data_IF_226672923659
#
_entry.id   IF_226672923659
#
_cell.length_a   1.000
_cell.length_b   1.000
_cell.length_c   1.000
_cell.angle_alpha   90.00
_cell.angle_beta   90.00
_cell.angle_gamma   90.00
#
_symmetry.space_group_name_H-M   'P 1'
#
loop_
_entity.id
_entity.type
_entity.pdbx_description
1 polymer ?
#
# COMPACT_ATOMS: atom_id res chain seq x y z
N UNK A 1 -9.05 -6.43 13.88
CA UNK A 1 -10.01 -5.55 13.51
C UNK A 1 -11.33 -6.21 13.45
N UNK A 2 -11.22 -7.39 12.42
CA UNK A 2 -12.86 -8.32 12.04
C UNK A 2 -12.99 -9.06 13.15
N UNK A 3 -12.54 -9.48 14.34
CA UNK A 3 -12.81 -10.92 15.24
C UNK A 3 -13.91 -9.67 16.23
N UNK A 4 -15.01 -9.92 16.44
CA UNK A 4 -16.05 -9.62 17.16
C UNK A 4 -16.13 -9.32 18.56
N UNK A 5 -14.94 -10.67 18.93
CA UNK A 5 -15.18 -10.98 20.30
C UNK A 5 -14.10 -10.52 20.79
N UNK A 6 -13.12 -9.44 20.43
CA UNK A 6 -11.79 -8.65 20.70
C UNK A 6 -12.63 -7.05 21.17
N UNK A 7 -12.13 -7.05 22.22
CA UNK A 7 -12.61 -5.41 22.87
C UNK A 7 -11.63 -4.45 21.89
N UNK A 8 -12.02 -3.02 22.01
CA UNK A 8 -11.52 -2.37 20.57
C UNK A 8 -9.70 -1.86 21.41
N UNK A 9 -9.64 -1.82 23.22
CA UNK A 9 -8.67 -2.08 23.52
C UNK A 9 -7.37 -2.76 22.74
N UNK A 10 -7.66 -4.44 23.12
CA UNK A 10 -7.27 -5.45 22.58
C UNK A 10 -6.87 -4.99 21.30
N UNK A 11 -8.10 -4.62 19.90
CA UNK A 11 -7.20 -4.35 18.64
C UNK A 11 -6.64 -3.46 18.01
N UNK A 12 -6.81 -2.32 19.49
CA UNK A 12 -5.52 -1.08 19.52
C UNK A 12 -4.43 -1.51 19.94
N UNK A 13 -3.87 -2.08 21.34
CA UNK A 13 -3.05 -2.89 21.04
C UNK A 13 -2.36 -4.08 19.99
N UNK A 14 -3.04 -4.24 19.24
CA UNK A 14 -2.27 -5.37 18.60
C UNK A 14 -2.05 -4.67 17.36
N UNK A 15 -2.76 -3.57 16.96
CA UNK A 15 -3.13 -2.60 15.86
C UNK A 15 -1.49 -1.84 16.39
N UNK A 16 -1.10 -1.18 17.13
CA UNK A 16 -0.20 -0.57 17.53
C UNK A 16 1.28 -1.90 17.36
N UNK A 17 1.20 -2.57 18.02
CA UNK A 17 1.88 -3.75 17.72
C UNK A 17 2.39 -4.13 16.55
N UNK A 18 1.73 -4.42 15.36
CA UNK A 18 1.73 -4.30 13.93
C UNK A 18 2.64 -3.29 13.46
N UNK A 19 1.74 -1.96 13.62
CA UNK A 19 2.65 -0.72 13.44
C UNK A 19 4.31 -0.65 13.83
N UNK A 20 4.30 -1.28 15.04
CA UNK A 20 5.57 -1.20 15.59
C UNK A 20 6.86 -2.18 14.51
N UNK A 21 6.15 -3.67 14.48
CA UNK A 21 6.93 -4.51 13.50
C UNK A 21 7.05 -3.74 11.93
N UNK A 22 6.20 -3.52 11.34
CA UNK A 22 6.09 -2.77 9.82
C UNK A 22 7.08 -1.60 10.04
N UNK A 23 7.59 -0.29 11.04
CA UNK A 23 8.48 0.76 11.05
C UNK A 23 9.37 -0.22 10.76
N UNK A 24 9.90 -1.08 12.09
CA UNK A 24 10.84 -1.77 12.33
C UNK A 24 11.68 -2.84 11.08
N UNK A 25 10.80 -3.34 10.28
CA UNK A 25 10.95 -3.53 9.14
C UNK A 25 11.23 -2.86 7.83
N UNK A 26 10.72 -1.72 8.16
CA UNK A 26 11.02 -0.70 6.91
C UNK A 26 12.61 -0.26 7.13
N UNK A 27 12.89 0.01 8.71
CA UNK A 27 14.07 0.63 8.79
C UNK A 27 15.21 -0.16 8.66
N UNK A 28 14.93 -1.72 9.01
CA UNK A 28 15.65 -2.74 8.50
C UNK A 28 16.02 -2.70 7.05
N UNK A 29 14.92 -2.71 5.90
CA UNK A 29 15.16 -2.53 4.63
C UNK A 29 15.93 -1.73 4.29
N UNK A 30 15.49 -0.54 4.71
CA UNK A 30 16.31 1.20 4.36
C UNK A 30 17.74 0.62 4.88
N UNK A 31 18.54 -0.11 5.81
CA UNK A 31 19.58 -0.13 6.13
C UNK A 31 20.24 -1.47 5.68
N UNK A 32 19.76 -1.78 4.56
CA UNK A 32 20.23 -2.81 3.46
C UNK A 32 20.00 -4.16 4.57
N UNK A 33 19.10 -4.35 5.54
CA UNK A 33 18.63 -5.68 6.02
C UNK A 33 17.79 -6.43 5.43
N UNK A 34 17.34 -6.10 4.32
CA UNK A 34 15.91 -6.45 3.52
C UNK A 34 16.41 -7.98 2.45
N UNK A 35 15.65 -8.16 2.70
CA UNK A 35 15.69 -9.89 2.01
C UNK A 35 15.58 -10.16 0.78
N UNK A 36 14.98 -8.88 -0.13
CA UNK A 36 14.40 -9.44 -1.45
C UNK A 36 15.55 -9.29 -2.53
N UNK A 37 16.36 -8.57 -2.24
CA UNK A 37 17.38 -8.31 -3.09
C UNK A 37 18.55 -8.95 -3.02
N UNK A 38 18.99 -9.57 -1.50
CA UNK A 38 20.00 -10.49 -1.16
C UNK A 38 19.21 -12.01 -1.84
N UNK A 39 18.15 -12.36 -1.96
CA UNK A 39 17.61 -13.70 -2.62
C UNK A 39 17.54 -13.21 -4.40
N UNK A 40 17.40 -12.29 -4.58
CA UNK A 40 17.62 -11.50 -6.08
C UNK A 40 18.85 -11.77 -6.38
N UNK A 41 19.89 -11.54 -5.39
CA UNK A 41 21.13 -11.90 -5.70
C UNK A 41 21.59 -13.11 -6.12
N UNK A 42 20.79 -13.65 -5.38
CA UNK A 42 21.89 -15.49 -5.18
C UNK A 42 21.03 -16.37 -6.19
N UNK A 43 19.86 -15.60 -7.01
CA UNK A 43 19.25 -16.33 -8.18
C UNK A 43 20.37 -15.72 -9.33
N UNK A 44 20.67 -14.48 -9.05
CA UNK A 44 21.65 -14.21 -10.56
C UNK A 44 22.36 -15.16 -10.61
N UNK A 45 23.15 -15.17 -9.69
CA UNK A 45 24.33 -16.06 -9.06
C UNK A 45 24.32 -17.62 -9.36
N UNK A 46 23.00 -18.07 -9.03
CA UNK A 46 22.74 -19.67 -9.39
C UNK A 46 22.48 -19.81 -10.93
N UNK A 47 21.92 -18.33 -11.39
CA UNK A 47 21.48 -18.43 -13.15
C UNK A 47 23.00 -18.45 -13.98
N UNK A 48 23.81 -17.65 -13.41
CA UNK A 48 25.16 -17.35 -13.76
C UNK A 48 26.23 -18.59 -13.65
N UNK A 49 25.63 -19.82 -12.85
CA UNK A 49 26.62 -20.57 -12.58
C UNK A 49 26.12 -21.95 -12.91
N UNK A 50 24.29 -22.06 -13.47
CA UNK A 50 24.03 -22.89 -14.19
C UNK A 50 23.35 -23.94 -13.28
N UNK A 51 23.30 -23.49 -11.50
CA UNK A 51 23.16 -24.13 -10.57
C UNK A 51 21.13 -24.20 -10.41
N UNK A 52 20.51 -25.22 -10.15
CA UNK A 52 19.10 -25.07 -9.86
C UNK A 52 19.06 -25.24 -8.48
N UNK A 53 17.83 -24.00 -7.85
CA UNK A 53 17.63 -24.12 -6.35
C UNK A 53 16.49 -24.45 -6.06
N UNK A 54 15.88 -25.62 -6.26
CA UNK A 54 14.44 -25.65 -5.23
C UNK A 54 13.75 -24.17 -4.26
N UNK A 55 15.18 -24.16 -3.58
CA UNK A 55 14.54 -23.02 -2.72
C UNK A 55 14.06 -21.58 -3.20
N UNK A 56 15.45 -20.79 -4.31
CA UNK A 56 14.96 -20.14 -5.07
C UNK A 56 14.34 -19.70 -6.11
N UNK A 57 13.48 -21.41 -6.63
CA UNK A 57 12.11 -21.55 -7.08
C UNK A 57 11.22 -20.95 -6.78
N UNK A 58 11.16 -21.65 -5.36
CA UNK A 58 9.78 -21.65 -4.36
C UNK A 58 9.57 -20.33 -4.01
N UNK A 59 11.17 -19.57 -3.68
CA UNK A 59 10.86 -18.37 -3.08
C UNK A 59 10.58 -17.23 -4.18
N UNK A 60 10.70 -17.50 -5.32
CA UNK A 60 10.92 -16.43 -6.33
C UNK A 60 9.37 -16.50 -7.41
N UNK A 61 8.88 -17.50 -7.06
CA UNK A 61 7.48 -18.27 -8.11
C UNK A 61 6.18 -17.21 -6.68
N UNK A 62 6.17 -16.70 -5.86
CA UNK A 62 5.65 -16.42 -4.98
C UNK A 62 4.96 -15.06 -5.65
N UNK A 63 3.20 -15.62 -5.97
CA UNK A 63 2.56 -14.22 -6.48
C UNK A 63 2.29 -12.92 -5.65
N UNK A 64 3.16 -11.45 -6.02
CA UNK A 64 3.44 -10.55 -5.42
C UNK A 64 2.11 -10.06 -5.64
N UNK A 65 0.92 -10.28 -5.30
CA UNK A 65 -0.98 -9.51 -5.74
C UNK A 65 -0.62 -8.15 -5.21
N UNK A 66 -0.54 -7.78 -4.20
CA UNK A 66 -0.05 -6.56 -3.78
C UNK A 66 1.44 -5.42 -3.75
N UNK A 67 1.15 -4.89 -5.07
CA UNK A 67 2.20 -4.28 -4.97
C UNK A 67 2.19 -2.72 -4.26
N UNK A 68 2.47 -2.13 -3.26
CA UNK A 68 2.68 -0.70 -2.62
C UNK A 68 3.91 0.16 -2.45
N UNK A 69 3.51 1.40 -3.07
CA UNK A 69 4.52 2.52 -3.02
C UNK A 69 3.83 3.67 -2.59
N UNK A 70 4.57 4.81 -1.39
CA UNK A 70 4.01 5.58 -1.23
C UNK A 70 4.47 6.32 -2.35
N UNK A 71 4.74 7.66 -2.73
CA UNK A 71 5.09 8.71 -3.43
C UNK A 71 6.08 9.68 -2.84
N UNK A 72 6.90 10.15 -2.99
CA UNK A 72 7.43 11.34 -2.82
C UNK A 72 6.78 12.69 -2.51
N UNK A 73 6.14 13.20 -1.84
CA UNK A 73 5.37 14.41 -1.13
C UNK A 73 5.54 15.57 -2.15
N UNK A 74 7.56 15.84 -2.33
CA UNK A 74 8.06 16.91 -2.97
C UNK A 74 7.76 17.22 -4.58
N UNK A 75 7.05 15.74 -5.08
CA UNK A 75 7.20 15.49 -6.84
C UNK A 75 6.28 16.63 -7.60
N UNK A 76 5.30 17.18 -6.50
CA UNK A 76 4.19 17.83 -7.12
C UNK A 76 3.26 18.69 -6.10
N UNK A 77 2.70 19.59 -6.91
CA UNK A 77 1.90 20.22 -5.65
C UNK A 77 0.53 20.10 -6.44
N UNK A 78 0.04 19.07 -6.88
CA UNK A 78 -1.27 18.96 -7.72
C UNK A 78 -2.35 18.50 -6.16
N UNK A 79 -1.82 18.31 -5.11
CA UNK A 79 -2.75 17.80 -4.49
C UNK A 79 -3.13 19.21 -3.62
N UNK A 80 -2.73 20.10 -3.96
CA UNK A 80 -3.58 21.51 -3.25
C UNK A 80 -4.29 22.16 -4.66
N UNK A 81 -4.96 21.48 -5.76
CA UNK A 81 -5.66 21.42 -6.19
C UNK A 81 -7.15 20.71 -5.80
N UNK A 82 -6.51 18.99 -4.80
CA UNK A 82 -7.85 19.10 -4.27
C UNK A 82 -8.61 19.20 -3.03
N UNK A 83 -7.41 20.14 -2.30
CA UNK A 83 -8.33 20.99 -1.12
C UNK A 83 -9.24 22.20 -1.63
N UNK A 84 -8.73 22.91 -3.01
CA UNK A 84 -9.45 23.31 -3.20
C UNK A 84 -10.73 23.04 -4.42
N UNK A 85 -10.68 21.95 -4.66
CA UNK A 85 -12.12 21.58 -5.37
C UNK A 85 -13.26 21.63 -4.17
N UNK A 86 -12.47 20.53 -3.46
CA UNK A 86 -13.34 20.24 -2.17
C UNK A 86 -14.04 22.21 -1.12
N UNK A 87 -13.35 22.75 -1.68
CA UNK A 87 -13.49 24.22 -0.87
C UNK A 87 -14.86 24.99 -1.52
N UNK A 88 -14.82 24.07 -3.09
CA UNK A 88 -16.25 24.27 -4.18
C UNK A 88 -15.77 25.42 -5.23
N UNK A 89 -14.51 25.45 -5.22
CA UNK A 89 -13.67 26.65 -6.13
C UNK A 89 -14.53 26.07 -7.39
N UNK A 90 -13.55 26.90 -8.65
CA UNK A 90 -13.62 26.83 -10.35
C UNK A 90 -12.68 25.10 -10.31
N UNK A 91 -11.98 24.05 -9.70
CA UNK A 91 -11.54 23.31 -9.89
C UNK A 91 -12.24 21.90 -9.46
N UNK A 92 -12.08 20.99 -10.15
CA UNK A 92 -12.67 19.82 -9.62
C UNK A 92 -12.01 18.50 -9.15
N UNK A 93 -12.59 17.85 -8.60
CA UNK A 93 -11.57 16.62 -7.85
C UNK A 93 -11.07 15.52 -9.43
N UNK A 94 -11.59 15.88 -10.25
CA UNK A 94 -10.91 15.46 -11.99
C UNK A 94 -10.15 16.19 -12.22
N UNK A 95 -10.16 17.32 -11.94
CA UNK A 95 -8.71 18.56 -12.32
C UNK A 95 -7.47 18.15 -11.61
N UNK A 96 -7.45 16.97 -10.79
CA UNK A 96 -6.56 16.62 -9.23
C UNK A 96 -6.13 15.10 -9.58
N UNK A 97 -6.60 14.59 -10.57
CA UNK A 97 -6.47 13.02 -10.48
C UNK A 97 -4.98 12.73 -10.65
N UNK A 98 -4.39 11.87 -10.10
CA UNK A 98 -3.35 11.15 -9.53
C UNK A 98 -2.54 12.28 -9.10
N UNK A 99 -2.73 12.82 -8.15
CA UNK A 99 -1.92 14.33 -7.24
C UNK A 99 -0.52 13.69 -7.01
N UNK A 100 -0.10 11.83 -7.29
CA UNK A 100 1.62 11.81 -7.25
C UNK A 100 1.83 10.75 -8.51
N UNK A 101 0.69 10.23 -9.44
CA UNK A 101 0.79 9.48 -10.28
C UNK A 101 0.34 8.06 -9.69
N UNK A 102 0.69 6.94 -10.73
CA UNK A 102 0.30 5.71 -10.05
C UNK A 102 0.99 4.34 -11.55
N UNK A 103 0.38 2.86 -10.54
CA UNK A 103 1.33 1.94 -11.85
C UNK A 103 0.28 0.96 -11.52
N UNK A 104 0.22 -0.05 -12.44
CA UNK A 104 -0.28 -1.15 -13.34
C UNK A 104 -0.19 -2.19 -11.82
N UNK A 105 -0.64 -3.08 -11.89
CA UNK A 105 -0.84 -4.42 -10.45
C UNK A 105 0.40 -5.64 -11.68
N UNK A 106 1.29 -6.00 -10.96
CA UNK A 106 2.66 -6.79 -11.28
C UNK A 106 1.88 -8.44 -11.44
N UNK A 107 0.94 -8.56 -10.76
CA UNK A 107 0.28 -9.88 -10.57
C UNK A 107 -1.16 -10.02 -11.76
N UNK A 108 -1.43 -11.23 -12.70
CA UNK A 108 -2.83 -10.91 -13.32
C UNK A 108 -3.91 -10.78 -12.10
N UNK A 109 -3.67 -11.36 -10.75
CA UNK A 109 -4.96 -11.43 -10.08
C UNK A 109 -4.84 -10.56 -8.68
N UNK A 110 -4.04 -9.14 -9.38
CA UNK A 110 -3.29 -8.71 -7.95
C UNK A 110 -3.71 -6.85 -8.14
N UNK A 111 -2.84 -6.20 -7.02
CA UNK A 111 -3.44 -4.52 -7.22
C UNK A 111 -2.12 -3.83 -7.45
N UNK A 112 -2.01 -2.63 -7.77
CA UNK A 112 -1.16 -1.60 -7.56
C UNK A 112 -1.49 -0.65 -6.99
N UNK A 113 -0.72 -0.46 -5.88
CA UNK A 113 -1.47 0.85 -5.03
C UNK A 113 -0.51 1.58 -4.68
N UNK A 114 -0.60 2.94 -5.03
CA UNK A 114 0.17 4.07 -4.86
C UNK A 114 -0.33 5.22 -3.99
N UNK A 115 0.18 5.29 -3.19
CA UNK A 115 -0.69 6.37 -2.00
C UNK A 115 0.91 7.53 -1.73
N UNK A 116 0.00 8.68 -1.55
CA UNK A 116 0.66 9.84 -0.67
C UNK A 116 0.00 10.69 0.68
N UNK A 117 0.78 10.23 1.28
CA UNK A 117 0.33 11.55 2.48
C UNK A 117 0.76 12.85 2.17
N UNK A 118 0.03 13.64 1.94
CA UNK A 118 0.05 14.91 1.42
C UNK A 118 -0.59 16.09 2.70
N UNK A 119 0.31 17.10 2.83
CA UNK A 119 0.17 18.47 4.00
C UNK A 119 0.00 17.84 5.22
N UNK A 120 -0.76 17.93 6.23
CA UNK A 120 -1.35 17.22 7.23
C UNK A 120 -2.70 16.96 7.37
N UNK A 121 -3.56 16.93 6.11
CA UNK A 121 -5.04 16.69 6.16
C UNK A 121 -5.75 15.68 5.32
N UNK A 122 -4.56 14.95 4.25
CA UNK A 122 -5.17 14.34 2.95
C UNK A 122 -4.13 12.85 2.97
N UNK A 123 -4.64 12.10 2.92
CA UNK A 123 -4.69 11.24 2.10
C UNK A 123 -4.75 10.54 1.01
N UNK A 124 -3.86 10.17 -0.27
CA UNK A 124 -4.24 10.48 -1.57
C UNK A 124 -4.05 8.80 -2.12
N UNK A 125 -4.63 7.89 -2.65
CA UNK A 125 -4.91 6.61 -3.34
C UNK A 125 -4.65 6.15 -4.53
N UNK A 126 -3.77 5.55 -5.59
CA UNK A 126 -4.03 5.65 -6.73
C UNK A 126 -4.23 3.94 -6.97
N UNK A 127 -5.62 3.50 -6.83
CA UNK A 127 -5.52 1.62 -7.08
C UNK A 127 -5.70 1.16 -8.70
N UNK A 128 -4.61 0.13 -8.93
CA UNK A 128 -4.81 -0.55 -10.48
C UNK A 128 -5.52 -1.59 -9.89
N UNK A 129 -6.22 -2.55 -10.57
CA UNK A 129 -6.42 -3.82 -11.17
C UNK A 129 -6.62 -4.12 -12.36
N UNK A 130 -6.14 -5.18 -12.94
CA UNK A 130 -6.99 -5.60 -14.12
C UNK A 130 -8.39 -5.97 -14.54
N UNK A 131 -8.79 -5.33 -15.48
CA UNK A 131 -10.29 -5.82 -15.67
C UNK A 131 -11.12 -7.19 -16.14
N UNK A 132 -9.40 -7.84 -16.97
CA UNK A 132 -9.49 -8.91 -17.36
C UNK A 132 -10.13 -10.20 -15.95
N UNK A 133 -9.33 -9.68 -14.74
CA UNK A 133 -9.73 -10.56 -13.75
C UNK A 133 -10.48 -10.46 -12.34
N UNK A 134 -11.60 -11.52 -12.85
CA UNK A 134 -13.17 -11.27 -12.01
C UNK A 134 -12.64 -11.39 -10.66
N UNK A 135 -11.65 -11.45 -10.08
CA UNK A 135 -12.08 -11.69 -8.32
C UNK A 135 -10.64 -10.19 -7.81
N UNK A 136 -10.66 -9.19 -8.92
CA UNK A 136 -10.32 -8.17 -8.26
C UNK A 136 -10.64 -6.71 -8.80
N UNK A 137 -10.95 -5.69 -7.77
CA UNK A 137 -11.69 -4.66 -8.39
C UNK A 137 -11.25 -3.05 -7.29
N UNK A 138 -10.97 -1.90 -8.46
CA UNK A 138 -10.26 -1.35 -8.00
C UNK A 138 -11.30 -0.52 -7.07
N UNK A 139 -12.51 -0.33 -7.42
CA UNK A 139 -13.04 0.22 -7.01
C UNK A 139 -13.41 -0.22 -5.33
N UNK A 140 -13.53 -1.67 -5.29
CA UNK A 140 -13.67 -2.21 -3.81
C UNK A 140 -13.02 -2.04 -3.13
N UNK A 141 -11.46 -2.27 -3.66
CA UNK A 141 -10.82 -1.99 -2.90
C UNK A 141 -9.96 -1.01 -2.12
N UNK A 142 -10.96 0.13 -3.04
CA UNK A 142 -10.66 1.82 -2.36
C UNK A 142 -12.00 2.12 -1.26
N UNK A 143 -13.07 0.81 -1.40
CA UNK A 143 -13.88 1.11 -0.17
C UNK A 143 -13.43 0.71 0.90
N UNK A 144 -12.31 -0.90 0.92
CA UNK A 144 -12.19 -1.66 1.72
C UNK A 144 -11.08 -0.77 2.63
N UNK A 145 -10.31 -0.17 1.64
CA UNK A 145 -9.40 1.14 2.18
C UNK A 145 -9.77 1.74 3.29
N UNK A 146 -11.04 2.70 2.52
CA UNK A 146 -11.82 4.02 3.09
C UNK A 146 -12.31 2.85 4.51
N UNK A 147 -13.05 2.08 4.65
CA UNK A 147 -13.64 1.53 6.24
C UNK A 147 -12.62 0.94 6.87
N UNK A 148 -11.79 0.77 5.92
CA UNK A 148 -10.40 0.44 7.13
C UNK A 148 -9.64 1.42 7.82
N UNK A 149 -9.55 2.96 6.91
CA UNK A 149 -9.34 3.79 7.73
C UNK A 149 -10.43 4.67 8.47
N UNK A 150 -11.73 4.26 8.34
CA UNK A 150 -12.65 4.51 9.58
C UNK A 150 -12.67 4.18 10.48
N UNK A 151 -12.47 2.41 10.64
CA UNK A 151 -12.32 1.68 11.94
C UNK A 151 -11.42 1.59 12.53
N UNK A 152 -10.17 2.38 11.80
CA UNK A 152 -8.88 3.03 12.76
C UNK A 152 -9.31 4.04 13.54
N UNK A 153 -10.05 5.21 12.42
CA UNK A 153 -10.23 6.32 13.45
C UNK A 153 -11.44 5.96 14.22
N UNK A 154 -12.02 4.91 14.49
CA UNK A 154 -12.78 4.60 15.93
C UNK A 154 -12.16 4.07 16.49
N UNK A 155 -11.24 3.56 17.13
CA UNK A 155 -10.52 2.47 17.58
C UNK A 155 -9.81 4.25 18.71
N UNK A 156 -9.73 5.11 17.87
CA UNK A 156 -8.19 6.18 19.13
C UNK A 156 -9.53 7.03 19.04
N UNK A 157 -10.72 7.18 18.28
CA UNK A 157 -12.15 8.18 18.65
C UNK A 157 -13.42 7.38 19.28
N UNK A 158 -13.24 6.65 20.12
CA UNK A 158 -14.38 5.76 20.52
C UNK A 158 -15.54 7.02 19.74
N UNK A 159 -17.21 6.39 19.77
CA UNK A 159 -17.97 7.78 19.32
C UNK A 159 -18.55 7.80 20.76
N UNK A 160 -18.56 8.95 21.58
CA UNK A 160 -19.16 9.14 22.71
C UNK A 160 -21.18 8.92 22.74
#
# INVERSE_FOLDING_TARGET
>A
MVDPKLSDAEKLKLLQRACDVHQDSYRNAMSGKGIDRHLFTLYCVSVGFGIESPFLNNALSRPWRLSTSQQPQQQTDNWRLVEKALEGTKYSIDDARCPGGGFGPVAEDGYGVSYMVAGEDMLGFHISSKKSCPTTSSDKFADDIEQALADLKALWHPKE
#
